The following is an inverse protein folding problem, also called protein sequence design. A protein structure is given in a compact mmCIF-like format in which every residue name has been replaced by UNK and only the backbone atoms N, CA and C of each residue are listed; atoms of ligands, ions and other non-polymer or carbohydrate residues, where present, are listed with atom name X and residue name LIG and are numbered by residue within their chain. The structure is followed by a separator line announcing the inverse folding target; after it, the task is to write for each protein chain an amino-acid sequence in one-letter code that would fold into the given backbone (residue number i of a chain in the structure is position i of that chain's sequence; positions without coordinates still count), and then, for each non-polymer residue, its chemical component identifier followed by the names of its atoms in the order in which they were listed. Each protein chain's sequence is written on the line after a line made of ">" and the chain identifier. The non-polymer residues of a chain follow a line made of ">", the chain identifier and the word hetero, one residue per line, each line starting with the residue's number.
data_IF_543742671191
#
_entry.id   IF_543742671191
#
_cell.length_a   1.000
_cell.length_b   1.000
_cell.length_c   1.000
_cell.angle_alpha   90.00
_cell.angle_beta   90.00
_cell.angle_gamma   90.00
#
_symmetry.space_group_name_H-M   'P 1'
#
loop_
_entity.id
_entity.type
_entity.pdbx_description
1 polymer ?
#
# COMPACT_ATOMS: atom_id res chain seq x y z
N UNK A 1 -16.32 18.54 -3.30
CA UNK A 1 -17.31 16.86 -3.46
C UNK A 1 -16.47 15.83 -3.37
N UNK A 2 -16.48 15.29 -2.24
CA UNK A 2 -15.72 13.91 -2.08
C UNK A 2 -15.89 13.30 -3.20
N UNK A 3 -15.55 12.47 -4.11
CA UNK A 3 -16.09 12.01 -5.13
C UNK A 3 -16.16 10.36 -4.61
N UNK A 4 -17.58 9.65 -4.40
CA UNK A 4 -17.69 8.50 -3.74
C UNK A 4 -16.87 7.18 -4.11
N UNK A 5 -16.14 7.32 -5.53
CA UNK A 5 -15.89 6.29 -6.29
C UNK A 5 -13.77 6.12 -5.72
N UNK A 6 -13.40 7.70 -5.00
CA UNK A 6 -12.36 7.52 -4.22
C UNK A 6 -12.04 6.93 -2.84
N UNK A 7 -13.31 6.76 -2.42
CA UNK A 7 -13.25 6.02 -0.90
C UNK A 7 -12.76 4.20 -1.15
N UNK A 8 -13.41 3.64 -1.96
CA UNK A 8 -12.69 2.43 -2.76
C UNK A 8 -11.34 2.50 -2.90
N UNK A 9 -10.85 3.13 -3.31
CA UNK A 9 -9.01 3.72 -3.70
C UNK A 9 -8.41 3.09 -2.93
N UNK A 10 -8.55 3.24 -1.55
CA UNK A 10 -7.98 2.45 -0.83
C UNK A 10 -7.72 0.93 -0.27
N UNK A 11 -8.11 -0.18 -1.34
CA UNK A 11 -7.63 -0.99 -1.28
C UNK A 11 -7.20 -1.32 -2.82
N UNK A 12 -6.29 -1.69 -2.99
CA UNK A 12 -4.94 -2.36 -4.36
C UNK A 12 -5.60 -3.55 -4.92
N UNK A 13 -5.95 -3.99 -6.30
CA UNK A 13 -5.79 -5.43 -6.69
C UNK A 13 -4.48 -6.03 -5.81
N UNK A 14 -5.09 -7.28 -5.87
CA UNK A 14 -4.10 -8.17 -5.68
C UNK A 14 -2.91 -8.47 -6.45
N UNK A 15 -1.86 -8.29 -6.74
CA UNK A 15 -0.73 -7.97 -7.56
C UNK A 15 0.68 -9.16 -6.38
N UNK A 16 0.37 -9.07 -5.66
CA UNK A 16 1.09 -9.96 -4.80
C UNK A 16 1.08 -11.28 -4.14
N UNK A 17 -0.05 -11.87 -4.67
CA UNK A 17 -0.87 -13.13 -4.83
C UNK A 17 -1.11 -13.75 -2.76
N UNK A 18 -1.14 -12.23 -2.55
CA UNK A 18 -1.51 -12.55 -1.22
C UNK A 18 -2.88 -12.88 -0.50
N UNK A 19 -4.08 -13.12 -1.73
CA UNK A 19 -4.99 -13.53 -1.58
C UNK A 19 -5.07 -14.85 -2.56
N UNK A 20 -5.58 -15.87 -2.16
CA UNK A 20 -5.82 -17.07 -3.18
C UNK A 20 -7.58 -17.05 -3.11
N UNK A 21 -8.24 -16.78 -4.22
CA UNK A 21 -9.95 -16.55 -4.53
C UNK A 21 -10.06 -15.42 -3.30
N UNK A 22 -10.74 -15.75 -1.86
CA UNK A 22 -11.30 -15.18 -0.81
C UNK A 22 -10.14 -14.86 0.70
N UNK A 23 -9.65 -16.18 0.12
CA UNK A 23 -8.24 -16.65 1.48
C UNK A 23 -7.20 -16.14 1.59
N UNK A 24 -7.54 -15.04 2.73
CA UNK A 24 -6.06 -14.25 3.00
C UNK A 24 -4.43 -15.03 3.14
N UNK A 25 -3.46 -14.81 2.60
CA UNK A 25 -2.24 -15.63 3.08
C UNK A 25 -1.77 -15.05 4.14
N UNK A 26 -1.55 -14.79 5.30
CA UNK A 26 -0.74 -13.99 6.46
C UNK A 26 0.74 -14.46 6.09
N UNK A 27 0.88 -15.55 5.81
CA UNK A 27 2.62 -15.74 5.88
C UNK A 27 3.07 -15.52 4.58
N UNK A 28 2.27 -14.88 3.81
CA UNK A 28 2.86 -14.78 2.39
C UNK A 28 3.36 -13.12 2.39
N UNK A 29 2.18 -12.28 3.30
CA UNK A 29 2.86 -11.65 3.83
C UNK A 29 3.98 -10.71 4.83
N UNK A 30 4.15 -11.93 5.59
CA UNK A 30 5.20 -11.98 6.31
C UNK A 30 6.46 -12.51 5.53
N UNK A 31 6.35 -13.33 4.75
CA UNK A 31 7.53 -13.69 3.58
C UNK A 31 7.94 -12.21 2.90
N UNK A 32 6.97 -11.56 1.99
CA UNK A 32 7.43 -11.04 1.46
C UNK A 32 7.93 -9.70 2.12
N UNK A 33 7.89 -9.36 3.38
CA UNK A 33 7.97 -8.20 3.93
C UNK A 33 9.77 -8.76 4.97
N UNK A 34 9.68 -9.98 4.78
CA UNK A 34 10.60 -10.59 5.91
C UNK A 34 10.26 -10.32 7.36
N UNK A 35 9.71 -10.21 7.80
CA UNK A 35 9.29 -9.90 9.13
C UNK A 35 9.05 -11.03 9.54
N UNK A 36 9.86 -11.31 10.86
CA UNK A 36 10.07 -12.11 11.97
C UNK A 36 9.01 -12.19 13.10
N UNK A 37 8.26 -13.36 13.87
CA UNK A 37 7.27 -13.62 14.83
C UNK A 37 7.45 -12.72 15.50
N UNK A 38 8.54 -12.08 16.31
CA UNK A 38 8.93 -11.35 17.13
C UNK A 38 8.47 -9.64 16.98
N UNK A 39 8.62 -9.25 15.39
CA UNK A 39 8.24 -7.95 15.33
C UNK A 39 6.43 -8.23 14.79
N UNK A 40 6.26 -8.96 14.10
CA UNK A 40 4.97 -9.48 13.98
C UNK A 40 3.76 -9.43 15.12
N UNK A 41 5.00 -10.51 16.44
CA UNK A 41 4.02 -10.43 17.54
C UNK A 41 3.58 -8.55 18.52
N UNK A 42 4.83 -7.88 17.94
CA UNK A 42 5.10 -6.59 18.38
C UNK A 42 4.29 -5.16 17.32
N UNK A 43 3.85 -5.51 16.39
CA UNK A 43 3.08 -5.32 15.23
C UNK A 43 0.93 -5.31 16.34
N UNK A 44 0.79 -6.73 16.69
CA UNK A 44 0.08 -6.96 16.89
C UNK A 44 -0.40 -6.90 18.21
N UNK A 45 0.36 -6.19 18.99
CA UNK A 45 -0.27 -6.53 20.46
C UNK A 45 0.23 -7.86 21.00
N UNK A 46 0.37 -8.82 20.46
CA UNK A 46 0.57 -10.39 21.28
C UNK A 46 1.54 -10.77 21.51
N UNK A 47 1.62 -11.68 22.22
CA UNK A 47 2.87 -12.50 23.45
C UNK A 47 3.40 -13.22 21.78
N UNK A 48 5.07 -13.34 21.65
CA UNK A 48 5.51 -13.96 20.70
C UNK A 48 5.53 -15.17 20.74
N UNK A 49 5.02 -15.93 21.31
CA UNK A 49 5.08 -17.27 21.52
C UNK A 49 2.87 -17.51 20.82
N UNK A 50 2.34 -16.57 20.91
CA UNK A 50 0.66 -16.61 20.56
C UNK A 50 1.12 -16.71 18.52
N UNK A 51 1.93 -15.95 18.22
CA UNK A 51 2.41 -15.76 16.61
C UNK A 51 2.16 -17.00 15.70
N UNK A 52 1.37 -17.78 15.26
CA UNK A 52 1.42 -18.68 14.09
C UNK A 52 0.31 -18.21 13.16
N UNK A 53 0.31 -19.21 12.14
CA UNK A 53 -0.11 -18.98 10.52
C UNK A 53 -1.40 -20.03 10.19
N UNK A 54 -1.58 -20.63 11.29
CA UNK A 54 -2.72 -21.88 10.81
C UNK A 54 -3.95 -21.25 11.47
N UNK A 55 -4.96 -21.93 11.36
CA UNK A 55 -6.26 -21.75 11.83
C UNK A 55 -6.87 -21.49 12.83
N UNK A 56 -5.21 -21.54 13.83
CA UNK A 56 -5.78 -20.84 15.23
C UNK A 56 -5.33 -19.42 15.11
N UNK A 57 -4.96 -19.05 14.10
CA UNK A 57 -4.65 -17.22 13.76
C UNK A 57 -5.01 -16.75 14.78
N UNK A 58 -4.38 -15.94 15.66
CA UNK A 58 -4.79 -14.84 16.85
C UNK A 58 -4.92 -13.99 15.56
N UNK A 59 -6.48 -13.20 15.79
CA UNK A 59 -7.35 -12.35 15.13
C UNK A 59 -6.21 -11.16 14.66
N UNK A 60 -5.82 -10.38 16.02
CA UNK A 60 -5.01 -9.18 16.04
C UNK A 60 -4.02 -9.45 15.06
N UNK A 61 -3.40 -10.80 14.76
CA UNK A 61 -2.07 -11.31 13.98
C UNK A 61 -2.67 -10.77 12.39
N UNK A 62 -3.83 -11.96 12.45
CA UNK A 62 -4.55 -11.70 10.81
C UNK A 62 -4.40 -10.91 10.59
N UNK A 63 -5.59 -9.64 11.44
CA UNK A 63 -5.99 -8.14 11.01
C UNK A 63 -4.60 -7.63 10.52
N UNK A 64 -3.65 -7.12 11.54
CA UNK A 64 -2.53 -6.39 11.00
C UNK A 64 -1.66 -6.62 10.37
N UNK A 65 -1.30 -8.08 9.68
CA UNK A 65 -1.10 -8.94 8.52
C UNK A 65 -1.87 -8.60 7.01
N UNK A 66 -2.69 -8.35 7.22
CA UNK A 66 -4.47 -8.21 6.40
C UNK A 66 -4.05 -6.71 5.64
N UNK A 67 -3.97 -5.95 7.31
CA UNK A 67 -3.68 -4.58 6.86
C UNK A 67 -2.70 -4.28 5.75
N UNK A 68 -1.14 -4.70 6.51
CA UNK A 68 -0.26 -4.73 5.91
C UNK A 68 -0.07 -4.97 4.17
N UNK A 69 -0.57 -5.95 4.14
CA UNK A 69 -0.73 -6.97 2.75
C UNK A 69 -1.84 -5.99 1.78
N UNK A 70 -2.85 -5.30 2.39
CA UNK A 70 -3.17 -4.15 1.38
C UNK A 70 -2.38 -2.85 1.16
N UNK A 71 -1.17 -2.51 1.74
CA UNK A 71 -0.88 -1.24 1.76
C UNK A 71 -0.13 -1.84 0.59
N UNK A 72 0.93 -2.79 0.73
CA UNK A 72 1.86 -3.43 -0.06
C UNK A 72 1.30 -3.72 -1.56
N UNK A 73 0.14 -4.14 -1.53
CA UNK A 73 -0.93 -4.43 -2.85
C UNK A 73 -0.91 -2.65 -3.39
N UNK A 74 -1.58 -1.60 -2.14
CA UNK A 74 -1.38 -0.50 -2.97
C UNK A 74 -0.18 0.24 -3.32
N UNK A 75 0.99 -0.15 -3.04
CA UNK A 75 2.40 -0.24 -3.50
C UNK A 75 2.54 -0.35 -4.73
N UNK A 76 2.43 -2.07 -5.10
CA UNK A 76 2.85 -2.53 -5.82
C UNK A 76 1.60 -1.90 -7.17
N UNK A 77 0.95 -1.70 -7.03
CA UNK A 77 -0.03 -0.97 -7.88
C UNK A 77 0.29 0.33 -8.38
N UNK A 78 1.10 1.05 -8.02
CA UNK A 78 2.19 2.37 -8.16
C UNK A 78 3.20 1.82 -9.56
N UNK A 79 4.09 0.58 -8.74
CA UNK A 79 4.77 0.15 -9.88
C UNK A 79 4.14 -0.86 -11.40
N UNK A 80 2.87 -0.56 -11.15
CA UNK A 80 2.60 -1.93 -11.84
C UNK A 80 2.35 -3.23 -11.70
N UNK A 81 2.29 -3.59 -10.40
CA UNK A 81 2.66 -4.99 -10.22
C UNK A 81 3.86 -5.25 -10.06
N UNK A 82 4.83 -4.91 -10.31
CA UNK A 82 6.00 -5.04 -10.02
C UNK A 82 6.95 -5.40 -8.73
N UNK A 83 6.33 -6.94 -8.27
CA UNK A 83 6.78 -7.23 -6.98
C UNK A 83 8.04 -6.90 -6.68
N UNK A 84 8.86 -7.11 -7.28
CA UNK A 84 10.69 -7.05 -6.91
C UNK A 84 11.06 -5.44 -6.91
N UNK A 85 10.48 -4.51 -7.53
CA UNK A 85 10.49 -3.06 -7.01
C UNK A 85 9.65 -2.96 -6.13
N UNK A 86 8.63 -3.05 -5.70
CA UNK A 86 7.73 -3.03 -4.25
C UNK A 86 8.86 -3.56 -3.05
N UNK A 87 8.88 -5.06 -3.63
CA UNK A 87 10.17 -5.20 -1.82
C UNK A 87 11.19 -4.41 -2.32
N UNK A 88 12.08 -3.93 -3.08
CA UNK A 88 12.75 -2.74 -3.12
C UNK A 88 13.03 -1.48 -2.59
N UNK A 89 11.12 -1.47 -3.09
CA UNK A 89 10.65 -0.03 -2.27
C UNK A 89 10.48 -0.05 -0.96
N UNK A 90 10.30 -0.97 -0.19
CA UNK A 90 9.98 -1.27 1.00
C UNK A 90 11.37 -1.65 2.08
N UNK A 91 12.87 -1.97 1.32
CA UNK A 91 13.47 -2.08 1.82
C UNK A 91 14.48 -0.73 1.77
N UNK A 92 14.73 -0.29 0.78
CA UNK A 92 14.93 1.01 0.57
C UNK A 92 15.00 2.32 1.68
N UNK A 93 15.55 2.98 2.18
CA UNK A 93 15.61 3.87 3.17
C UNK A 93 14.98 4.52 2.05
N UNK A 94 13.89 5.84 2.96
CA UNK A 94 13.15 6.91 2.21
C UNK A 94 13.92 8.22 3.23
N UNK A 95 14.48 9.47 2.56
CA UNK A 95 14.65 10.44 3.28
C UNK A 95 12.97 11.25 3.69
N UNK A 96 12.48 11.32 2.70
CA UNK A 96 10.73 11.71 3.26
C UNK A 96 10.26 11.23 4.41
N UNK A 97 10.41 9.56 4.28
CA UNK A 97 9.99 9.40 5.53
C UNK A 97 10.92 9.49 7.21
N UNK A 98 12.49 9.97 6.58
CA UNK A 98 13.18 10.33 8.19
C UNK A 98 13.97 9.77 7.84
N UNK A 99 14.48 8.86 6.31
CA UNK A 99 15.61 8.30 6.52
C UNK A 99 15.67 6.84 6.96
N UNK A 100 14.07 6.40 7.14
CA UNK A 100 14.22 5.00 7.33
C UNK A 100 13.28 4.41 6.60
N UNK A 101 13.24 2.98 6.31
CA UNK A 101 12.56 2.02 5.05
C UNK A 101 11.53 2.37 5.85
N UNK A 102 10.29 2.05 4.15
CA UNK A 102 8.81 1.51 4.80
C UNK A 102 8.86 -0.09 5.99
N UNK A 103 9.72 -1.04 5.11
CA UNK A 103 9.63 -1.32 6.35
C UNK A 103 10.28 -1.85 7.50
N UNK A 104 11.19 -1.26 7.73
CA UNK A 104 11.39 -0.86 8.87
C UNK A 104 10.38 0.14 10.04
N UNK A 105 10.01 0.84 9.17
CA UNK A 105 8.45 1.61 10.06
C UNK A 105 7.38 0.61 10.30
N UNK A 106 7.15 -0.51 9.44
CA UNK A 106 6.38 -1.48 9.49
C UNK A 106 6.61 -2.27 11.13
N UNK A 107 8.00 -3.10 10.82
CA UNK A 107 8.66 -3.37 12.02
C UNK A 107 8.63 -2.86 13.29
N UNK A 108 8.68 -1.80 13.61
CA UNK A 108 8.83 -0.46 14.97
C UNK A 108 7.05 -0.13 15.60
N UNK A 109 6.20 -0.53 14.30
CA UNK A 109 4.87 -0.52 14.93
C UNK A 109 4.54 0.94 14.26
N UNK A 110 5.07 1.70 13.40
CA UNK A 110 4.45 3.15 12.88
C UNK A 110 4.05 2.56 11.48
N UNK A 111 2.79 1.59 11.54
CA UNK A 111 2.24 1.56 10.66
C UNK A 111 1.40 2.17 9.92
N UNK A 112 0.44 2.79 11.16
CA UNK A 112 -0.15 4.23 10.66
C UNK A 112 0.27 5.52 9.93
N UNK A 113 1.27 5.59 10.32
CA UNK A 113 2.09 6.98 9.67
C UNK A 113 2.56 6.08 8.25
N UNK A 114 3.17 5.06 7.93
CA UNK A 114 3.15 4.95 6.45
C UNK A 114 1.76 4.78 5.66
N UNK A 115 1.18 4.22 6.46
CA UNK A 115 -0.63 4.30 6.11
C UNK A 115 -0.82 5.43 5.02
N UNK A 116 -0.86 6.22 6.46
CA UNK A 116 -1.13 7.93 5.47
C UNK A 116 -0.46 8.31 4.56
N UNK A 117 0.93 8.36 4.61
CA UNK A 117 2.03 8.86 3.63
C UNK A 117 1.13 8.00 2.54
N UNK A 118 1.50 6.87 2.23
CA UNK A 118 1.27 6.05 0.86
C UNK A 118 -0.14 6.48 0.89
N UNK A 119 -1.32 6.90 1.44
CA UNK A 119 -2.77 7.29 1.10
C UNK A 119 -2.70 8.59 0.41
N UNK A 120 -1.62 9.41 1.09
CA UNK A 120 -1.81 10.71 1.00
C UNK A 120 -0.91 11.00 -0.59
N UNK A 121 0.31 9.94 -1.08
CA UNK A 121 1.12 10.02 -2.31
C UNK A 121 0.45 10.06 -3.65
N UNK A 122 -1.12 8.75 -3.29
CA UNK A 122 -1.89 8.83 -4.24
C UNK A 122 -2.78 9.49 -4.44
N UNK A 123 -3.39 10.03 -3.85
CA UNK A 123 -4.54 11.43 -3.82
C UNK A 123 -3.48 12.51 -4.32
N UNK A 124 -2.35 13.04 -3.98
CA UNK A 124 -1.82 13.94 -4.83
C UNK A 124 -1.65 13.41 -5.95
N UNK A 125 -1.07 12.24 -6.54
CA UNK A 125 -0.67 11.81 -7.68
C UNK A 125 -2.34 12.15 -8.89
N UNK A 126 -3.42 11.67 -8.11
CA UNK A 126 -4.35 11.35 -8.82
C UNK A 126 -4.92 13.17 -9.12
N UNK A 127 -5.15 14.04 -8.43
CA UNK A 127 -5.09 15.37 -8.68
C UNK A 127 -3.78 15.69 -10.00
N UNK A 128 -2.34 15.65 -9.49
CA UNK A 128 -1.57 15.50 -10.95
C UNK A 128 -2.21 15.40 -12.15
N UNK A 129 -2.70 14.01 -12.20
CA UNK A 129 -3.42 13.83 -13.72
C UNK A 129 -4.48 14.15 -14.07
N UNK A 130 -5.45 14.54 -12.95
CA UNK A 130 -6.08 15.14 -13.48
C UNK A 130 -6.11 16.72 -13.84
N UNK A 131 -5.22 17.55 -13.45
CA UNK A 131 -4.63 18.52 -14.01
C UNK A 131 -3.78 18.35 -15.33
N UNK A 132 -3.19 17.32 -15.58
CA UNK A 132 -2.79 17.53 -16.56
C UNK A 132 -3.53 16.87 -18.18
N UNK A 133 -4.42 16.08 -17.68
CA UNK A 133 -5.67 15.69 -18.43
C UNK A 133 -6.49 17.28 -19.01
N UNK A 134 -6.96 17.48 -17.90
CA UNK A 134 -7.75 19.16 -18.04
C UNK A 134 -6.88 20.20 -19.04
N UNK A 135 -5.32 20.39 -18.58
CA UNK A 135 -4.70 21.49 -19.68
C UNK A 135 -4.65 20.31 -21.19
N UNK A 136 -4.79 19.25 -21.24
CA UNK A 136 -4.27 19.12 -22.84
C UNK A 136 -5.75 19.16 -23.49
N UNK A 137 -7.07 18.79 -22.78
CA UNK A 137 -8.41 18.83 -23.33
C UNK A 137 -8.68 20.16 -24.05
N UNK A 138 -8.12 21.11 -22.63
CA UNK A 138 -8.41 22.71 -23.06
C UNK A 138 -7.22 22.92 -24.32
N UNK A 139 -6.29 22.86 -24.55
CA UNK A 139 -5.59 22.86 -25.51
C UNK A 139 -5.89 22.39 -27.19
N UNK A 140 -6.56 21.25 -26.48
CA UNK A 140 -7.65 20.93 -28.35
C UNK A 140 -8.44 21.27 -28.44
N UNK A 141 -9.59 22.29 -28.20
CA UNK A 141 -10.53 22.43 -27.81
C UNK A 141 -10.52 24.34 -28.70
N UNK A 142 -8.94 24.68 -28.09
CA UNK A 142 -8.60 25.73 -28.53
C UNK A 142 -7.81 26.12 -29.97
N UNK A 143 -7.82 24.88 -30.45
CA UNK A 143 -7.37 24.57 -31.85
C UNK A 143 -7.94 24.60 -33.16
N UNK A 144 -9.56 24.60 -32.82
CA UNK A 144 -10.86 24.37 -33.48
C UNK A 144 -11.45 25.58 -33.64
N UNK A 145 -11.41 26.92 -33.16
CA UNK A 145 -12.07 27.56 -33.32
C UNK A 145 -11.59 28.38 -34.49
N UNK A 146 -12.73 28.68 -35.66
CA UNK A 146 -12.66 29.27 -36.91
C UNK A 146 -12.59 30.64 -37.11
N UNK A 147 -11.02 30.82 -37.22
CA UNK A 147 -11.39 32.06 -37.90
C UNK A 147 -12.36 33.04 -38.49
N UNK A 148 -13.16 33.66 -38.23
CA UNK A 148 -14.26 33.98 -39.59
C UNK A 148 -13.58 35.77 -39.40
#
# INVERSE_FOLDING_TARGET
>A
MANSASLFNTVGRDYLDFWHDTDFQPRSVAQFLDLKNSEIAKIAGVAKSSVRFDHEIPHDVRERLEEIGNICNLVAQYFEGDAAKTALWFRTQNPVLGEISPRDMIRFGRYDKLRRFIIGAQTDRELDKKSKQRLVTNRSLNRTAPVY
#
